data_IF_587711124459
#
_entry.id   IF_587711124459
#
_cell.length_a   1.000
_cell.length_b   1.000
_cell.length_c   1.000
_cell.angle_alpha   90.00
_cell.angle_beta   90.00
_cell.angle_gamma   90.00
#
_symmetry.space_group_name_H-M   'P 1'
#
loop_
_entity.id
_entity.type
_entity.pdbx_description
1 polymer ?
#
# COMPACT_ATOMS: atom_id res chain seq x y z
N UNK A 1 12.55 -14.50 -31.64
CA UNK A 1 13.67 -14.66 -31.55
C UNK A 1 14.88 -15.88 -31.61
N UNK A 2 15.19 -16.29 -32.13
CA UNK A 2 16.07 -17.40 -32.48
C UNK A 2 17.31 -17.54 -31.47
N UNK A 3 17.79 -16.46 -30.57
CA UNK A 3 19.31 -16.55 -30.49
C UNK A 3 18.72 -16.14 -28.45
N UNK A 4 17.62 -16.77 -28.40
CA UNK A 4 17.35 -16.38 -27.09
C UNK A 4 18.37 -17.73 -25.91
N UNK A 5 19.39 -18.54 -25.97
CA UNK A 5 19.89 -18.88 -25.32
C UNK A 5 21.69 -19.09 -26.03
N UNK A 6 21.87 -18.30 -27.25
CA UNK A 6 22.97 -18.46 -28.04
C UNK A 6 23.78 -17.25 -27.55
N UNK A 7 24.83 -17.42 -27.41
CA UNK A 7 25.76 -16.37 -26.29
C UNK A 7 26.79 -15.77 -27.96
N UNK A 8 27.11 -16.61 -28.90
CA UNK A 8 27.42 -16.42 -30.35
C UNK A 8 25.99 -15.10 -31.02
N UNK A 9 25.01 -15.44 -31.09
CA UNK A 9 24.59 -14.35 -31.47
C UNK A 9 23.99 -13.49 -31.15
N UNK A 10 24.16 -13.18 -29.36
CA UNK A 10 24.08 -12.06 -29.15
C UNK A 10 25.22 -11.20 -29.06
N UNK A 11 26.62 -11.61 -29.17
CA UNK A 11 27.94 -11.22 -29.50
C UNK A 11 27.62 -10.67 -30.92
N UNK A 12 27.38 -11.51 -31.66
CA UNK A 12 27.45 -10.79 -32.89
C UNK A 12 26.26 -9.73 -33.45
N UNK A 13 25.02 -9.42 -32.90
CA UNK A 13 24.44 -8.65 -32.52
C UNK A 13 25.04 -7.38 -31.94
N UNK A 14 25.60 -7.22 -30.67
CA UNK A 14 26.37 -6.13 -30.54
C UNK A 14 27.33 -5.92 -31.15
N UNK A 15 28.32 -6.55 -31.82
CA UNK A 15 29.42 -6.21 -32.91
C UNK A 15 28.47 -5.50 -33.64
N UNK A 16 27.34 -5.38 -34.52
CA UNK A 16 26.44 -5.28 -35.57
C UNK A 16 26.25 -3.65 -34.93
N UNK A 17 25.97 -3.51 -33.59
CA UNK A 17 25.19 -2.16 -32.96
C UNK A 17 26.78 -1.18 -33.31
N UNK A 18 28.14 -1.99 -32.87
CA UNK A 18 29.29 -1.01 -32.98
C UNK A 18 29.44 -0.69 -34.05
N UNK A 19 29.20 -1.43 -35.27
CA UNK A 19 29.37 -1.11 -36.49
C UNK A 19 28.77 0.53 -37.17
N UNK A 20 27.87 0.14 -36.22
CA UNK A 20 26.65 1.33 -36.78
C UNK A 20 27.64 3.04 -35.99
N UNK A 21 28.48 3.05 -35.35
CA UNK A 21 29.55 4.37 -34.72
C UNK A 21 28.17 5.37 -34.32
N UNK A 22 27.05 4.58 -33.74
CA UNK A 22 26.47 5.78 -33.22
C UNK A 22 26.71 6.02 -31.85
N UNK A 23 26.96 7.15 -31.11
CA UNK A 23 27.58 7.78 -29.91
C UNK A 23 26.54 7.00 -29.02
N UNK A 24 26.20 7.05 -28.11
CA UNK A 24 25.29 6.46 -26.86
C UNK A 24 24.90 5.27 -26.97
N UNK A 25 25.12 4.72 -28.29
CA UNK A 25 24.03 3.65 -28.26
C UNK A 25 24.09 2.25 -27.65
N UNK A 26 25.38 2.16 -27.17
CA UNK A 26 26.30 0.84 -26.62
C UNK A 26 25.25 1.30 -25.37
N UNK A 27 25.89 1.83 -24.47
CA UNK A 27 24.74 2.12 -23.17
C UNK A 27 23.24 1.45 -23.15
N UNK A 28 22.64 2.21 -23.91
CA UNK A 28 20.76 2.60 -24.27
C UNK A 28 20.63 0.83 -24.48
N UNK A 29 21.68 0.26 -25.31
CA UNK A 29 21.46 -1.08 -26.46
C UNK A 29 21.82 -2.30 -25.34
N UNK A 30 22.44 -1.73 -24.61
CA UNK A 30 23.02 -2.99 -23.30
C UNK A 30 22.15 -3.14 -22.40
N UNK A 31 21.15 -1.99 -22.13
CA UNK A 31 20.03 -1.78 -21.07
C UNK A 31 18.85 -2.72 -21.49
N UNK A 32 18.69 -2.57 -23.06
CA UNK A 32 17.53 -3.43 -23.14
C UNK A 32 17.51 -4.52 -23.51
N UNK A 33 18.95 -4.68 -24.10
CA UNK A 33 19.62 -6.42 -23.94
C UNK A 33 19.51 -7.11 -22.85
N UNK A 34 19.47 -6.35 -21.68
CA UNK A 34 19.53 -7.33 -20.38
C UNK A 34 18.23 -7.66 -20.28
N UNK A 35 17.25 -7.01 -20.45
CA UNK A 35 16.01 -7.07 -20.34
C UNK A 35 15.23 -9.01 -21.01
N UNK A 36 16.02 -8.83 -22.04
CA UNK A 36 16.01 -9.78 -23.17
C UNK A 36 16.55 -10.76 -22.65
N UNK A 37 18.23 -10.98 -22.38
CA UNK A 37 19.24 -12.07 -22.09
C UNK A 37 19.85 -11.49 -20.84
N UNK A 38 18.66 -11.58 -20.09
CA UNK A 38 19.12 -11.63 -18.59
C UNK A 38 20.57 -12.38 -17.81
N UNK A 39 20.31 -13.68 -18.67
CA UNK A 39 22.17 -14.64 -17.94
C UNK A 39 22.63 -14.46 -18.77
N UNK A 40 22.93 -13.64 -20.18
CA UNK A 40 23.83 -13.48 -20.92
C UNK A 40 24.66 -11.81 -20.80
N UNK A 41 23.38 -11.07 -21.07
CA UNK A 41 24.02 -9.35 -21.00
C UNK A 41 23.92 -9.08 -19.82
N UNK A 42 24.73 -8.35 -19.25
CA UNK A 42 24.60 -7.12 -18.35
C UNK A 42 24.24 -5.55 -18.27
N UNK A 43 23.32 -4.99 -17.59
CA UNK A 43 23.48 -3.85 -17.93
C UNK A 43 24.90 -2.84 -17.96
N UNK A 44 24.84 -2.07 -18.62
CA UNK A 44 25.88 -0.46 -18.95
C UNK A 44 25.38 0.59 -18.47
N UNK A 45 25.72 1.25 -17.60
CA UNK A 45 25.05 2.23 -16.92
C UNK A 45 26.63 3.17 -16.09
N UNK A 46 26.17 4.50 -15.65
CA UNK A 46 27.70 4.82 -14.93
C UNK A 46 27.45 4.08 -13.34
N UNK A 47 26.66 3.86 -12.69
CA UNK A 47 26.27 3.37 -11.29
C UNK A 47 27.43 2.17 -11.76
N UNK A 48 26.99 0.90 -12.84
CA UNK A 48 26.73 -0.27 -12.42
C UNK A 48 28.68 -0.39 -12.98
N UNK A 49 29.42 0.34 -13.94
CA UNK A 49 30.47 0.73 -14.43
C UNK A 49 31.49 1.18 -13.35
N UNK A 50 30.88 1.82 -12.53
CA UNK A 50 31.24 2.92 -10.78
C UNK A 50 31.70 1.14 -9.89
N UNK A 51 30.44 0.78 -9.81
CA UNK A 51 30.41 -0.24 -9.27
C UNK A 51 31.73 -1.53 -9.51
N UNK A 52 31.76 -1.82 -10.60
CA UNK A 52 32.83 -2.91 -10.81
C UNK A 52 33.79 -2.52 -11.18
N UNK A 53 34.04 -1.36 -11.14
CA UNK A 53 35.75 -0.61 -11.30
C UNK A 53 36.09 -0.88 -9.56
N UNK A 54 35.12 -0.26 -9.12
CA UNK A 54 35.11 -0.56 -7.41
C UNK A 54 35.62 -1.82 -6.99
N UNK A 55 34.94 -2.61 -7.49
CA UNK A 55 34.53 -4.22 -6.70
C UNK A 55 35.49 -5.33 -7.20
N UNK A 56 36.65 -4.61 -8.43
CA UNK A 56 37.35 -5.36 -9.15
C UNK A 56 38.99 -4.32 -9.08
N UNK A 57 38.83 -3.48 -9.24
CA UNK A 57 39.82 -2.60 -9.19
C UNK A 57 40.07 -2.35 -10.55
N UNK A 58 39.06 -2.47 -11.73
CA UNK A 58 39.60 -2.44 -13.39
C UNK A 58 38.94 -0.86 -13.30
N UNK A 59 39.16 -0.35 -14.76
CA UNK A 59 39.35 0.64 -15.30
C UNK A 59 38.14 0.95 -16.31
N UNK A 60 37.16 0.19 -16.47
CA UNK A 60 36.52 0.23 -17.36
C UNK A 60 35.89 1.61 -17.82
N UNK A 61 35.93 2.17 -18.92
CA UNK A 61 34.81 3.62 -19.22
C UNK A 61 33.79 3.11 -19.75
N UNK A 62 32.37 4.05 -19.48
CA UNK A 62 31.26 3.89 -20.62
C UNK A 62 31.42 4.34 -21.75
N UNK A 63 30.83 4.04 -22.79
CA UNK A 63 30.10 4.30 -24.09
C UNK A 63 30.18 3.46 -25.25
N UNK A 64 31.95 2.55 -24.97
CA UNK A 64 32.41 1.89 -26.24
C UNK A 64 31.98 0.28 -25.90
N UNK A 65 31.99 -0.42 -26.69
CA UNK A 65 31.32 -1.76 -27.00
C UNK A 65 32.83 -2.55 -26.37
N UNK A 66 33.82 -2.46 -26.54
CA UNK A 66 34.66 -3.37 -26.00
C UNK A 66 35.07 -3.12 -24.83
N UNK A 67 34.82 -1.76 -24.33
CA UNK A 67 35.06 -1.73 -22.58
C UNK A 67 34.20 -2.54 -22.04
N UNK A 68 32.46 -2.50 -22.50
CA UNK A 68 31.72 -3.27 -22.50
C UNK A 68 31.80 -4.51 -22.29
N UNK A 69 32.15 -5.24 -23.38
CA UNK A 69 32.74 -6.76 -23.41
C UNK A 69 33.54 -7.72 -22.64
N UNK A 70 34.62 -6.15 -22.35
CA UNK A 70 35.84 -6.36 -20.85
C UNK A 70 34.62 -6.39 -19.31
N UNK A 71 34.00 -6.07 -19.40
CA UNK A 71 32.68 -5.93 -18.19
C UNK A 71 32.07 -6.84 -18.41
N UNK A 72 31.36 -7.33 -18.80
CA UNK A 72 30.63 -8.39 -19.39
C UNK A 72 31.50 -9.63 -18.96
N UNK A 73 32.51 -9.99 -19.43
CA UNK A 73 33.33 -11.15 -19.39
C UNK A 73 33.80 -11.17 -17.58
N UNK A 74 34.08 -10.11 -17.38
CA UNK A 74 34.55 -10.31 -15.57
C UNK A 74 33.00 -10.20 -14.76
N UNK A 75 31.77 -9.54 -15.11
CA UNK A 75 30.83 -9.72 -14.59
C UNK A 75 30.12 -11.09 -14.53
N UNK A 76 30.24 -11.94 -15.59
CA UNK A 76 29.99 -13.41 -15.57
C UNK A 76 30.83 -14.75 -14.81
N UNK A 77 32.35 -13.90 -14.73
CA UNK A 77 32.66 -14.66 -13.83
C UNK A 77 33.13 -14.31 -12.47
N UNK A 78 32.45 -13.10 -12.16
CA UNK A 78 32.39 -12.65 -10.71
C UNK A 78 30.82 -13.42 -10.32
N UNK A 79 29.93 -13.77 -11.23
CA UNK A 79 28.31 -14.09 -11.13
C UNK A 79 29.14 -16.07 -10.77
N UNK A 80 29.85 -16.66 -12.11
CA UNK A 80 29.89 -17.92 -11.67
C UNK A 80 30.60 -17.97 -10.22
N UNK A 81 31.85 -17.69 -9.91
CA UNK A 81 32.10 -17.74 -8.65
C UNK A 81 31.85 -17.66 -6.97
N UNK A 82 30.77 -16.70 -7.51
CA UNK A 82 29.71 -16.63 -6.22
C UNK A 82 27.85 -16.84 -6.55
N UNK A 83 28.08 -18.51 -7.50
CA UNK A 83 26.95 -18.74 -7.90
C UNK A 83 25.96 -19.73 -6.78
N UNK A 84 26.82 -19.54 -5.91
CA UNK A 84 26.00 -20.36 -4.95
C UNK A 84 25.18 -19.66 -4.05
N UNK A 85 25.39 -17.71 -4.40
CA UNK A 85 24.84 -17.02 -3.26
C UNK A 85 24.29 -15.69 -4.37
N UNK A 86 24.65 -15.74 -5.74
CA UNK A 86 23.74 -15.36 -6.54
C UNK A 86 22.47 -16.12 -7.58
N UNK A 87 21.81 -15.64 -8.15
CA UNK A 87 20.91 -16.18 -9.05
C UNK A 87 21.59 -16.85 -10.36
N UNK A 88 20.80 -17.26 -11.40
CA UNK A 88 21.58 -17.57 -12.89
C UNK A 88 21.61 -16.49 -13.53
N UNK A 89 20.23 -15.78 -13.18
CA UNK A 89 20.26 -14.41 -14.14
C UNK A 89 21.31 -13.59 -13.33
N UNK A 90 21.90 -12.52 -14.10
CA UNK A 90 22.67 -11.08 -13.89
C UNK A 90 22.20 -10.40 -12.67
N UNK A 91 20.84 -10.38 -12.48
CA UNK A 91 20.18 -9.56 -11.42
C UNK A 91 20.73 -9.62 -10.33
N UNK A 92 21.23 -10.31 -9.71
CA UNK A 92 21.70 -9.73 -7.94
C UNK A 92 22.97 -9.33 -8.58
N UNK A 93 23.95 -9.86 -9.45
CA UNK A 93 25.15 -9.09 -9.28
C UNK A 93 25.44 -7.66 -9.96
N UNK A 94 24.27 -7.43 -11.19
CA UNK A 94 24.06 -6.19 -11.24
C UNK A 94 23.86 -5.12 -10.33
N UNK A 95 22.75 -5.70 -9.38
CA UNK A 95 21.91 -4.81 -8.25
C UNK A 95 22.95 -4.80 -7.48
N UNK A 96 24.10 -5.36 -6.51
CA UNK A 96 24.88 -5.46 -5.78
C UNK A 96 26.64 -4.12 -6.52
N UNK A 97 26.35 -4.30 -7.94
CA UNK A 97 27.57 -3.21 -8.37
C UNK A 97 26.35 -2.05 -8.44
N UNK A 98 25.20 -1.69 -8.85
CA UNK A 98 24.41 -0.90 -8.59
C UNK A 98 24.58 -0.10 -7.89
N UNK A 99 24.30 -1.05 -6.77
CA UNK A 99 24.34 -0.54 -5.05
C UNK A 99 25.68 0.30 -4.50
N UNK A 100 26.44 -0.67 -5.07
CA UNK A 100 28.24 -0.10 -4.93
C UNK A 100 28.26 1.29 -5.52
N UNK A 101 28.16 1.73 -6.51
CA UNK A 101 28.76 2.36 -7.58
C UNK A 101 27.46 3.79 -7.35
N UNK A 102 26.68 3.41 -6.87
CA UNK A 102 25.60 4.63 -6.55
C UNK A 102 26.17 5.27 -5.12
N UNK A 103 27.09 4.32 -4.26
CA UNK A 103 27.16 4.79 -2.65
C UNK A 103 26.06 4.54 -1.70
N UNK A 104 25.65 3.43 -2.36
CA UNK A 104 24.40 2.57 -1.33
C UNK A 104 24.87 1.80 -0.56
N UNK A 105 26.12 1.17 -1.18
CA UNK A 105 26.62 -0.07 -0.20
C UNK A 105 27.97 0.30 -0.41
N UNK A 106 28.64 0.76 0.53
CA UNK A 106 30.10 0.72 0.94
C UNK A 106 31.27 -0.38 1.02
N UNK A 107 32.40 -0.33 -0.25
CA UNK A 107 32.99 -1.57 -0.03
C UNK A 107 33.92 -1.33 1.16
N UNK A 108 34.05 -2.59 2.15
CA UNK A 108 35.35 -2.67 3.16
C UNK A 108 36.83 -2.22 2.44
N UNK A 109 37.34 -1.15 2.93
CA UNK A 109 38.34 -0.85 2.24
C UNK A 109 39.17 -1.53 3.35
N UNK A 110 40.63 -1.66 3.07
CA UNK A 110 41.49 -2.46 3.95
C UNK A 110 41.81 -2.01 5.21
N UNK A 111 41.06 -0.25 5.53
CA UNK A 111 41.24 0.16 6.45
C UNK A 111 39.41 0.17 7.24
N UNK A 112 38.83 -0.49 6.65
CA UNK A 112 36.85 -0.38 7.21
C UNK A 112 37.29 -1.09 8.33
N UNK A 113 36.86 -0.70 9.41
CA UNK A 113 36.57 -0.86 10.86
C UNK A 113 34.79 -1.70 10.05
N UNK A 114 34.73 -2.94 10.76
CA UNK A 114 33.96 -3.95 10.47
C UNK A 114 32.38 -3.77 11.24
N UNK A 115 32.90 -2.96 12.57
CA UNK A 115 31.98 -2.41 13.14
C UNK A 115 30.81 -1.09 11.76
N UNK A 116 31.74 -0.06 11.50
CA UNK A 116 31.22 0.69 10.34
C UNK A 116 30.58 0.48 9.64
N UNK A 117 30.93 -1.40 9.18
CA UNK A 117 29.95 -1.61 7.71
C UNK A 117 29.10 -2.09 8.40
N UNK A 118 28.86 -3.20 9.44
CA UNK A 118 27.74 -3.60 9.70
C UNK A 118 26.88 -2.35 10.58
N UNK A 119 26.74 -1.44 10.99
CA UNK A 119 26.47 -0.42 10.98
C UNK A 119 25.66 0.33 10.31
N UNK A 120 26.06 0.49 9.02
CA UNK A 120 26.04 1.14 7.70
C UNK A 120 25.33 0.32 7.33
N UNK A 121 25.28 -1.24 7.12
CA UNK A 121 24.46 -2.22 7.06
C UNK A 121 22.76 -2.17 7.39
N UNK A 122 23.13 -2.25 8.88
CA UNK A 122 21.35 -1.77 9.95
C UNK A 122 21.34 -0.66 9.29
N UNK A 123 21.84 0.06 8.89
CA UNK A 123 21.01 1.95 8.63
C UNK A 123 20.23 1.48 7.20
N UNK A 124 20.77 0.92 6.09
CA UNK A 124 20.33 0.65 5.03
C UNK A 124 18.96 -0.36 5.27
N UNK A 125 19.32 -1.60 5.99
CA UNK A 125 17.70 -2.81 6.50
C UNK A 125 16.85 -1.52 6.69
N UNK A 126 16.96 -0.46 8.10
CA UNK A 126 16.41 -0.23 8.47
C UNK A 126 15.61 1.29 7.93
N UNK A 127 16.12 2.08 6.64
CA UNK A 127 15.50 2.64 5.79
C UNK A 127 14.65 2.03 4.85
N UNK A 128 15.27 0.69 4.21
CA UNK A 128 14.51 -0.03 3.59
C UNK A 128 13.17 -0.34 4.15
N UNK A 129 13.26 -0.88 5.37
CA UNK A 129 11.91 -1.15 6.15
C UNK A 129 11.31 -0.04 6.66
N UNK A 130 11.41 1.07 6.61
CA UNK A 130 10.82 2.40 6.79
C UNK A 130 9.87 2.90 5.84
N UNK A 131 10.36 2.63 4.57
CA UNK A 131 10.43 2.90 2.85
C UNK A 131 8.83 1.98 3.02
N UNK A 132 9.19 0.67 3.32
CA UNK A 132 8.15 -0.27 2.92
C UNK A 132 7.01 -0.11 3.59
N UNK A 133 7.13 0.09 5.39
CA UNK A 133 6.04 0.41 6.08
C UNK A 133 4.95 1.87 5.50
N UNK A 134 5.82 3.04 5.23
CA UNK A 134 4.93 4.31 4.60
C UNK A 134 4.41 3.62 3.23
N UNK A 135 5.10 3.24 2.42
CA UNK A 135 4.36 2.62 1.36
C UNK A 135 2.78 1.36 1.61
N UNK A 136 3.06 0.51 2.44
CA UNK A 136 1.69 -0.16 3.23
C UNK A 136 1.02 0.84 3.66
N UNK A 137 1.05 1.94 5.14
CA UNK A 137 0.13 2.93 5.20
C UNK A 137 -0.38 3.80 4.28
N UNK A 138 0.18 4.46 3.13
CA UNK A 138 -0.43 4.58 2.02
C UNK A 138 -1.32 4.10 0.98
N UNK A 139 -0.88 2.83 1.25
CA UNK A 139 -1.87 1.69 0.34
C UNK A 139 -3.70 1.74 1.40
N UNK A 140 -2.84 1.71 2.64
CA UNK A 140 -3.74 0.77 3.75
C UNK A 140 -5.11 2.41 3.47
N UNK A 141 -4.29 3.71 3.68
CA UNK A 141 -4.97 5.32 3.85
C UNK A 141 -5.88 5.11 2.32
N UNK A 142 -5.41 5.02 1.34
CA UNK A 142 -6.40 4.98 0.02
C UNK A 142 -7.49 3.98 -0.06
N UNK A 143 -6.82 2.41 0.91
CA UNK A 143 -7.79 1.90 0.91
C UNK A 143 -9.45 2.24 1.77
N UNK A 144 -8.96 2.90 2.78
CA UNK A 144 -10.17 3.55 4.00
C UNK A 144 -10.86 4.59 3.49
N UNK A 145 -10.18 5.57 2.66
CA UNK A 145 -10.86 6.83 1.90
C UNK A 145 -11.85 5.93 0.71
N UNK A 146 -10.79 4.82 -0.02
CA UNK A 146 -12.21 4.45 -0.98
C UNK A 146 -13.46 3.69 -0.77
N UNK A 147 -13.44 3.10 1.17
CA UNK A 147 -14.66 2.48 1.76
C UNK A 147 -15.41 3.79 1.87
N UNK A 148 -15.46 4.68 2.82
CA UNK A 148 -15.68 5.77 2.93
C UNK A 148 -16.91 6.62 2.11
N UNK A 149 -15.60 6.86 0.68
CA UNK A 149 -16.47 6.91 -0.61
C UNK A 149 -17.82 6.14 -1.04
N UNK A 150 -17.37 5.02 -0.91
CA UNK A 150 -18.47 4.12 -1.10
C UNK A 150 -19.79 4.03 -0.13
N UNK A 151 -19.45 3.98 1.17
CA UNK A 151 -20.58 4.36 1.98
C UNK A 151 -21.08 5.88 1.64
N UNK A 152 -20.78 6.56 1.64
CA UNK A 152 -21.08 7.91 1.52
C UNK A 152 -21.77 7.99 0.05
N UNK A 153 -21.72 7.69 -1.07
CA UNK A 153 -22.10 6.77 -2.32
C UNK A 153 -23.77 6.51 -2.20
N UNK A 154 -23.43 5.45 -1.67
CA UNK A 154 -24.80 4.79 -0.91
C UNK A 154 -25.50 5.30 0.02
N UNK A 155 -25.46 6.14 0.80
CA UNK A 155 -26.43 6.95 1.64
C UNK A 155 -26.85 7.65 1.17
N UNK A 156 -25.93 8.71 -0.26
CA UNK A 156 -26.81 9.71 -0.91
C UNK A 156 -27.99 9.14 -1.58
N UNK A 157 -27.47 7.79 -2.42
CA UNK A 157 -28.40 6.83 -3.43
C UNK A 157 -29.74 6.72 -2.51
N UNK A 158 -29.29 5.93 -1.31
CA UNK A 158 -30.50 5.40 -0.36
C UNK A 158 -31.10 6.77 0.49
N UNK A 159 -31.21 8.13 -0.10
CA UNK A 159 -32.03 9.16 0.40
C UNK A 159 -31.14 9.88 1.88
N UNK A 160 -29.96 9.22 2.81
CA UNK A 160 -29.52 9.96 3.51
C UNK A 160 -29.23 10.97 3.30
N UNK A 161 -29.32 11.98 4.49
CA UNK A 161 -27.43 13.26 4.78
C UNK A 161 -26.70 12.16 5.13
N UNK A 162 -25.71 12.82 4.60
CA UNK A 162 -24.10 11.96 5.06
C UNK A 162 -23.04 12.90 5.18
N UNK A 163 -22.63 12.50 6.83
CA UNK A 163 -21.66 13.01 7.33
C UNK A 163 -20.35 12.37 6.92
N UNK A 164 -19.36 12.91 6.66
CA UNK A 164 -17.84 12.08 6.95
C UNK A 164 -16.87 12.56 7.77
N UNK A 165 -16.40 11.70 8.71
CA UNK A 165 -15.40 12.37 9.77
C UNK A 165 -14.60 13.63 9.36
N UNK A 166 -14.35 14.45 10.31
CA UNK A 166 -13.89 16.01 10.05
C UNK A 166 -12.68 15.34 9.69
N UNK A 167 -11.89 15.20 9.70
CA UNK A 167 -10.43 14.79 9.53
C UNK A 167 -10.04 14.49 8.31
N UNK A 168 -11.37 13.95 7.19
CA UNK A 168 -11.28 13.34 6.43
C UNK A 168 -11.73 13.84 4.53
N UNK A 169 -12.66 14.83 5.58
CA UNK A 169 -13.59 15.79 4.69
C UNK A 169 -12.76 16.42 3.40
N UNK A 170 -11.46 16.35 3.39
CA UNK A 170 -10.75 16.68 2.52
C UNK A 170 -9.87 15.85 1.12
N UNK A 171 -10.31 14.60 2.05
CA UNK A 171 -9.19 13.20 1.10
C UNK A 171 -9.98 13.68 -0.29
N UNK A 172 -9.13 13.16 -1.22
CA UNK A 172 -9.70 12.48 -2.59
C UNK A 172 -10.26 11.21 -2.74
N UNK A 173 -11.64 11.52 -3.28
CA UNK A 173 -11.99 10.32 -3.69
C UNK A 173 -13.12 10.39 -5.35
N UNK A 174 -12.74 9.98 -6.33
CA UNK A 174 -13.33 9.64 -7.40
C UNK A 174 -12.96 11.58 -8.11
N UNK A 175 -11.71 11.83 -8.26
CA UNK A 175 -10.94 12.90 -8.48
C UNK A 175 -12.05 14.65 -8.00
N UNK A 176 -13.31 14.20 -6.75
CA UNK A 176 -13.70 15.00 -6.26
C UNK A 176 -13.42 15.12 -4.65
N UNK A 177 -13.76 15.77 -3.66
CA UNK A 177 -13.28 15.79 -2.14
C UNK A 177 -14.37 14.78 -1.45
N UNK A 178 -13.70 13.68 -0.96
CA UNK A 178 -14.82 13.18 -0.05
C UNK A 178 -16.04 13.94 0.56
N UNK A 179 -15.61 14.42 1.36
CA UNK A 179 -17.17 15.51 1.68
C UNK A 179 -17.81 15.64 0.56
N UNK A 180 -17.53 16.05 -0.58
CA UNK A 180 -17.93 16.93 -1.52
C UNK A 180 -19.90 15.67 -1.60
N UNK A 181 -21.06 16.41 -1.48
CA UNK A 181 -22.41 16.75 -1.08
C UNK A 181 -22.59 15.90 0.07
N UNK A 182 -21.90 15.96 1.29
CA UNK A 182 -22.12 15.87 2.76
C UNK A 182 -22.76 16.80 2.87
N UNK A 183 -23.22 16.92 4.38
CA UNK A 183 -23.61 17.74 5.37
C UNK A 183 -22.14 18.43 5.70
N UNK A 184 -22.55 19.73 5.65
CA UNK A 184 -21.15 21.08 6.27
C UNK A 184 -20.74 20.70 8.08
N UNK A 185 -22.16 20.80 8.58
CA UNK A 185 -22.34 20.85 10.06
C UNK A 185 -22.97 19.40 10.43
N UNK A 186 -22.96 19.00 11.44
CA UNK A 186 -23.88 17.95 12.18
C UNK A 186 -25.00 18.42 12.51
N UNK A 187 -26.35 17.68 12.67
CA UNK A 187 -27.42 17.84 12.91
C UNK A 187 -27.30 18.69 14.61
N UNK A 188 -28.39 19.64 15.11
CA UNK A 188 -28.16 20.46 16.10
C UNK A 188 -27.95 19.62 17.25
N UNK A 189 -29.12 18.26 17.11
CA UNK A 189 -29.33 17.53 18.48
C UNK A 189 -28.12 16.93 18.96
N UNK A 190 -26.81 16.67 17.47
CA UNK A 190 -25.82 16.12 17.81
C UNK A 190 -24.27 17.13 18.07
N UNK A 191 -24.26 18.49 17.92
CA UNK A 191 -23.70 19.55 18.05
C UNK A 191 -23.71 19.64 19.09
N UNK A 192 -24.93 19.70 20.46
CA UNK A 192 -24.92 19.95 21.59
C UNK A 192 -24.73 19.04 22.33
N UNK A 193 -23.70 17.79 21.70
CA UNK A 193 -23.94 16.71 22.61
C UNK A 193 -22.05 17.00 23.45
N UNK A 194 -22.27 16.17 24.41
CA UNK A 194 -21.08 16.25 25.43
C UNK A 194 -20.03 15.74 24.19
N UNK A 195 -20.38 14.74 23.60
CA UNK A 195 -19.72 13.64 23.07
C UNK A 195 -18.85 14.15 21.47
N UNK A 196 -19.52 15.23 21.03
CA UNK A 196 -19.67 16.06 19.55
C UNK A 196 -17.79 15.68 19.30
N UNK A 197 -16.88 16.06 19.67
CA UNK A 197 -15.82 16.06 19.40
C UNK A 197 -15.39 14.50 18.96
N UNK A 198 -16.05 13.35 19.79
CA UNK A 198 -15.38 12.14 18.91
C UNK A 198 -16.58 12.01 18.16
N UNK A 199 -17.94 12.52 18.34
CA UNK A 199 -19.05 12.06 17.09
C UNK A 199 -18.47 12.57 15.58
N UNK A 200 -17.79 13.57 15.91
CA UNK A 200 -16.96 14.38 14.56
C UNK A 200 -16.23 13.91 13.34
N UNK A 201 -15.64 12.82 14.46
CA UNK A 201 -14.36 11.80 13.90
C UNK A 201 -14.99 10.42 13.85
N UNK A 202 -15.86 9.57 13.56
CA UNK A 202 -17.02 8.98 12.72
C UNK A 202 -16.71 8.60 11.48
N UNK A 203 -16.26 7.84 11.04
CA UNK A 203 -15.88 7.75 9.71
C UNK A 203 -17.05 7.96 8.98
N UNK A 204 -17.94 7.62 8.74
CA UNK A 204 -19.19 8.22 7.55
C UNK A 204 -20.39 7.70 9.01
N UNK A 205 -21.30 8.69 8.91
CA UNK A 205 -22.63 8.54 9.48
C UNK A 205 -24.17 8.86 8.25
N UNK A 206 -25.32 8.21 8.37
CA UNK A 206 -26.21 8.52 7.65
C UNK A 206 -27.27 8.90 8.66
N UNK A 207 -27.80 10.20 8.14
CA UNK A 207 -29.16 10.87 8.84
C UNK A 207 -29.89 11.02 8.22
N UNK A 208 -30.92 10.59 8.80
CA UNK A 208 -32.07 11.00 8.25
C UNK A 208 -33.16 12.49 8.02
N UNK A 209 -33.72 12.78 7.67
CA UNK A 209 -33.95 13.87 7.11
C UNK A 209 -34.37 15.29 8.44
N UNK A 210 -34.84 14.42 9.31
CA UNK A 210 -35.09 14.92 10.79
C UNK A 210 -33.91 14.93 11.50
N UNK A 211 -32.76 14.42 11.28
CA UNK A 211 -31.45 14.75 12.12
C UNK A 211 -31.37 13.45 12.81
N UNK A 212 -31.71 12.79 12.68
CA UNK A 212 -31.32 11.17 13.39
C UNK A 212 -30.79 10.44 12.65
N UNK A 213 -29.63 9.86 13.61
CA UNK A 213 -28.77 8.90 12.86
C UNK A 213 -29.26 7.26 12.87
N UNK A 214 -29.16 7.53 11.43
CA UNK A 214 -30.17 5.60 11.09
C UNK A 214 -28.53 5.33 10.26
N UNK A 215 -28.01 5.28 10.61
CA UNK A 215 -25.79 4.37 10.81
C UNK A 215 -25.28 5.18 11.09
N UNK A 216 -24.48 4.41 11.66
CA UNK A 216 -22.84 5.12 12.16
C UNK A 216 -21.83 3.68 11.27
N UNK A 217 -21.16 4.39 10.41
CA UNK A 217 -19.49 3.56 10.29
C UNK A 217 -18.21 3.85 10.53
N UNK A 218 -17.58 2.69 11.31
CA UNK A 218 -15.77 2.61 11.58
C UNK A 218 -15.12 1.79 10.35
N UNK A 219 -14.49 2.07 9.57
CA UNK A 219 -13.95 2.06 8.54
C UNK A 219 -12.51 1.41 9.14
N UNK A 220 -12.07 -0.04 9.44
CA UNK A 220 -10.80 -0.24 9.83
C UNK A 220 -10.10 -1.47 9.14
N UNK A 221 -8.95 -0.76 8.47
CA UNK A 221 -8.28 -1.42 7.60
C UNK A 221 -7.11 -2.66 8.57
N UNK A 222 -6.60 -2.09 9.28
CA UNK A 222 -4.71 -2.61 10.25
C UNK A 222 -5.23 -2.27 11.81
N UNK A 223 -5.47 -0.65 11.81
CA UNK A 223 -4.65 -0.26 13.30
C UNK A 223 -6.20 -1.07 14.07
N UNK A 224 -5.92 -0.68 15.47
CA UNK A 224 -7.04 -0.32 16.69
C UNK A 224 -8.28 -0.93 16.17
N UNK A 225 -9.19 -2.05 16.42
CA UNK A 225 -10.44 -1.92 15.80
C UNK A 225 -11.37 -1.42 17.49
N UNK A 226 -10.13 -1.17 18.42
CA UNK A 226 -10.65 -0.64 20.12
C UNK A 226 -11.37 1.03 19.84
N UNK A 227 -10.85 1.85 18.88
CA UNK A 227 -10.88 3.23 18.38
C UNK A 227 -12.41 3.92 17.98
N UNK A 228 -12.49 3.00 17.18
CA UNK A 228 -13.86 2.57 16.24
C UNK A 228 -15.06 2.21 17.14
N UNK A 229 -15.18 1.69 17.76
CA UNK A 229 -15.71 0.73 18.70
C UNK A 229 -16.23 1.87 20.09
N UNK A 230 -15.11 2.70 20.44
CA UNK A 230 -15.17 3.89 21.43
C UNK A 230 -16.01 4.83 21.07
N UNK A 231 -15.52 5.18 19.80
CA UNK A 231 -16.71 6.75 19.07
C UNK A 231 -17.65 6.11 18.85
N UNK A 232 -18.44 4.87 18.58
CA UNK A 232 -19.45 4.21 18.47
C UNK A 232 -20.09 3.98 19.89
N UNK A 233 -19.54 3.77 20.75
CA UNK A 233 -20.25 4.09 22.37
C UNK A 233 -20.50 5.47 22.79
N UNK A 234 -19.54 6.28 22.54
CA UNK A 234 -19.12 7.57 22.59
C UNK A 234 -21.02 8.02 21.77
N UNK A 235 -21.16 8.16 20.64
CA UNK A 235 -22.00 8.32 20.02
C UNK A 235 -23.76 7.98 20.99
N UNK A 236 -23.95 6.41 20.87
CA UNK A 236 -25.00 5.37 21.71
C UNK A 236 -25.22 6.10 23.02
N UNK A 237 -24.17 6.99 23.71
CA UNK A 237 -24.25 7.26 24.94
C UNK A 237 -24.47 8.80 25.03
N UNK A 238 -24.36 9.43 24.24
CA UNK A 238 -23.93 10.79 24.14
C UNK A 238 -25.16 11.37 23.51
N UNK A 239 -25.95 10.76 22.96
CA UNK A 239 -27.58 10.97 22.36
C UNK A 239 -28.92 10.84 23.01
N UNK A 240 -29.55 12.08 23.98
CA UNK A 240 -29.67 11.94 24.52
C UNK A 240 -31.54 11.09 24.45
N UNK A 241 -31.92 10.91 22.76
CA UNK A 241 -32.79 10.58 22.75
C UNK A 241 -33.25 9.49 21.74
N UNK A 242 -32.56 8.36 22.29
CA UNK A 242 -32.75 6.95 22.11
C UNK A 242 -32.21 6.57 20.53
N UNK A 243 -30.74 6.92 19.78
CA UNK A 243 -30.44 6.58 18.58
C UNK A 243 -30.88 5.95 18.52
N UNK A 244 -31.71 5.19 17.73
CA UNK A 244 -31.90 3.30 17.50
C UNK A 244 -30.90 3.27 15.71
N UNK A 245 -30.25 3.90 15.56
CA UNK A 245 -29.10 3.52 14.80
C UNK A 245 -28.63 1.89 14.94
N UNK A 246 -27.74 1.92 13.74
CA UNK A 246 -27.40 0.55 13.66
C UNK A 246 -25.93 1.00 13.60
N UNK A 247 -25.01 0.29 14.05
CA UNK A 247 -23.86 0.28 14.35
C UNK A 247 -23.26 -0.63 13.29
N UNK A 248 -21.81 -0.46 12.43
CA UNK A 248 -21.39 -1.02 11.87
C UNK A 248 -20.06 -0.46 11.76
N UNK A 249 -19.32 -2.06 11.91
CA UNK A 249 -17.61 -1.79 11.49
C UNK A 249 -17.77 -2.43 10.36
N UNK A 250 -16.79 -1.97 9.43
CA UNK A 250 -16.51 -2.19 8.46
C UNK A 250 -15.10 -2.31 8.00
N UNK A 251 -14.41 -3.39 7.78
CA UNK A 251 -13.23 -3.81 7.73
C UNK A 251 -13.01 -5.46 6.57
N UNK A 252 -11.66 -5.31 5.97
CA UNK A 252 -11.22 -6.42 5.22
C UNK A 252 -11.63 -7.88 6.12
N UNK A 253 -12.36 -8.79 5.49
CA UNK A 253 -13.08 -10.24 6.04
C UNK A 253 -11.93 -10.69 6.58
N UNK A 254 -10.56 -11.01 7.01
CA UNK A 254 -10.02 -11.65 7.61
C UNK A 254 -9.83 -10.95 8.80
N UNK A 255 -10.17 -9.49 9.03
CA UNK A 255 -10.42 -9.06 10.45
C UNK A 255 -11.33 -9.63 11.26
N UNK A 256 -12.74 -10.46 10.70
CA UNK A 256 -14.01 -10.40 11.33
C UNK A 256 -13.75 -11.47 12.63
N UNK A 257 -12.77 -12.10 12.96
CA UNK A 257 -12.23 -13.09 13.96
C UNK A 257 -11.89 -11.42 14.85
N UNK A 258 -10.83 -11.16 14.56
CA UNK A 258 -10.45 -9.81 15.47
C UNK A 258 -11.63 -9.53 15.99
N UNK A 259 -12.45 -8.79 15.02
CA UNK A 259 -13.27 -8.44 15.45
C UNK A 259 -14.44 -8.74 16.30
N UNK A 260 -14.49 -9.90 16.41
CA UNK A 260 -15.94 -10.67 17.71
C UNK A 260 -14.60 -10.79 18.63
N UNK A 261 -13.36 -11.39 18.53
CA UNK A 261 -12.49 -11.34 19.87
C UNK A 261 -12.48 -10.11 20.68
N UNK A 262 -12.37 -9.02 19.96
CA UNK A 262 -12.60 -7.74 20.69
C UNK A 262 -13.50 -7.12 21.18
N UNK A 263 -14.50 -7.42 20.55
CA UNK A 263 -16.06 -6.88 21.20
C UNK A 263 -16.56 -8.43 22.06
N UNK A 264 -15.96 -9.43 22.07
CA UNK A 264 -16.22 -10.11 23.17
C UNK A 264 -16.16 -9.81 24.54
N UNK A 265 -14.54 -8.91 24.88
CA UNK A 265 -13.83 -8.44 25.70
C UNK A 265 -14.86 -7.97 27.02
N UNK A 266 -14.74 -7.94 28.85
CA UNK A 266 -16.09 -7.75 29.37
C UNK A 266 -16.07 -5.87 29.72
N UNK A 267 -14.83 -5.48 28.93
CA UNK A 267 -15.09 -3.88 28.73
C UNK A 267 -16.61 -3.50 28.49
N UNK A 268 -16.64 -4.32 27.15
CA UNK A 268 -17.47 -3.90 26.14
C UNK A 268 -18.76 -4.73 25.86
N UNK A 269 -19.07 -5.86 27.00
CA UNK A 269 -20.29 -6.65 27.34
C UNK A 269 -21.03 -5.78 28.50
N UNK A 270 -20.30 -4.90 29.25
CA UNK A 270 -20.72 -4.13 30.06
C UNK A 270 -21.77 -2.75 29.66
N UNK A 271 -21.12 -2.32 28.39
CA UNK A 271 -21.68 -1.33 27.69
C UNK A 271 -22.87 -1.25 26.70
N UNK A 272 -23.95 -2.24 26.53
CA UNK A 272 -24.79 -2.43 25.49
C UNK A 272 -25.57 -3.20 25.34
N UNK A 273 -26.50 -2.89 25.19
CA UNK A 273 -27.55 -3.40 23.74
C UNK A 273 -27.20 -2.77 22.21
N UNK A 274 -25.62 -2.20 22.05
CA UNK A 274 -25.35 -1.77 20.81
C UNK A 274 -25.32 -2.93 19.75
N UNK A 275 -26.69 -2.88 18.75
CA UNK A 275 -26.74 -3.82 17.74
C UNK A 275 -25.34 -3.16 16.71
N UNK A 276 -24.42 -3.64 16.98
CA UNK A 276 -22.52 -3.91 15.98
C UNK A 276 -22.27 -5.10 15.10
N UNK A 277 -22.70 -4.38 14.25
CA UNK A 277 -22.41 -5.72 13.13
C UNK A 277 -21.32 -5.50 12.19
N UNK A 278 -20.60 -6.53 11.57
CA UNK A 278 -19.18 -6.33 10.94
C UNK A 278 -19.75 -6.46 9.47
N UNK A 279 -19.39 -5.51 8.60
CA UNK A 279 -19.72 -5.15 7.51
C UNK A 279 -18.33 -5.35 6.44
N UNK A 280 -18.03 -6.76 5.90
CA UNK A 280 -17.02 -7.10 5.20
C UNK A 280 -16.54 -6.38 3.80
N UNK A 281 -15.43 -5.71 3.95
CA UNK A 281 -14.91 -4.88 2.32
C UNK A 281 -15.83 -5.63 1.11
N UNK A 282 -15.67 -6.67 0.74
CA UNK A 282 -15.71 -7.90 -0.25
C UNK A 282 -17.21 -7.75 -0.68
N UNK A 283 -18.09 -7.83 0.35
CA UNK A 283 -19.75 -7.72 0.77
C UNK A 283 -20.38 -6.72 0.03
N UNK A 284 -19.61 -5.24 0.80
CA UNK A 284 -19.73 -4.20 0.07
C UNK A 284 -19.74 -3.67 -1.07
N UNK A 285 -17.83 -4.15 -1.78
CA UNK A 285 -17.43 -3.84 -3.19
C UNK A 285 -18.61 -4.37 -4.31
N UNK A 286 -19.06 -5.75 -3.54
CA UNK A 286 -20.01 -6.35 -4.59
C UNK A 286 -21.46 -6.24 -4.33
N UNK A 287 -21.86 -5.37 -3.29
CA UNK A 287 -23.25 -5.45 -3.52
C UNK A 287 -23.52 -3.84 -3.06
N UNK A 288 -22.61 -2.86 -3.24
CA UNK A 288 -23.01 -1.24 -3.27
C UNK A 288 -23.76 -1.05 -4.76
N UNK A 289 -23.74 -1.14 -5.86
CA UNK A 289 -24.19 -0.84 -6.86
C UNK A 289 -25.68 -1.20 -7.10
N UNK A 290 -26.09 -2.80 -6.69
CA UNK A 290 -27.27 -3.35 -6.47
C UNK A 290 -28.08 -2.28 -5.43
N UNK A 291 -27.41 -2.32 -4.40
CA UNK A 291 -28.16 -2.16 -3.38
C UNK A 291 -28.70 -0.10 -3.41
N UNK A 292 -27.86 0.49 -4.27
CA UNK A 292 -27.92 2.20 -5.15
C UNK A 292 -28.99 1.69 -5.73
N UNK A 293 -29.10 1.10 -6.15
CA UNK A 293 -30.24 1.07 -7.50
C UNK A 293 -31.84 0.70 -6.93
N UNK A 294 -31.84 -0.20 -5.72
CA UNK A 294 -33.06 -1.42 -5.69
C UNK A 294 -32.95 -1.42 -3.82
N UNK A 295 -32.40 -1.00 -3.60
CA UNK A 295 -32.15 -0.88 -1.76
C UNK A 295 -33.51 0.20 -1.39
N UNK A 296 -33.71 -0.27 -0.31
CA UNK A 296 -34.84 0.66 0.91
C UNK A 296 -34.07 0.43 2.05
N UNK A 297 -34.05 1.85 2.91
CA UNK A 297 -33.60 1.93 3.78
C UNK A 297 -32.31 0.98 4.24
N UNK A 298 -32.34 0.61 5.32
CA UNK A 298 -30.77 -0.06 6.17
C UNK A 298 -30.75 -1.94 5.81
N UNK A 299 -32.39 -2.15 5.22
CA UNK A 299 -32.06 -3.64 4.51
C UNK A 299 -31.41 -4.37 4.27
N UNK A 300 -30.85 -3.87 2.79
CA UNK A 300 -30.19 -4.35 1.98
C UNK A 300 -28.67 -4.68 3.43
N UNK A 301 -28.20 -3.73 4.44
CA UNK A 301 -27.08 -3.60 4.85
C UNK A 301 -27.39 -4.92 5.85
N UNK A 302 -28.48 -4.36 6.56
CA UNK A 302 -28.63 -5.76 7.43
C UNK A 302 -28.66 -6.98 7.34
N UNK A 303 -28.35 -7.40 6.03
CA UNK A 303 -29.08 -8.37 5.34
C UNK A 303 -27.41 -9.36 4.94
N UNK A 304 -26.50 -8.34 4.79
CA UNK A 304 -24.92 -8.55 4.29
C UNK A 304 -24.24 -8.38 5.68
N UNK A 305 -24.38 -7.79 6.69
CA UNK A 305 -24.15 -7.69 7.82
C UNK A 305 -24.00 -8.68 9.07
N UNK A 306 -23.33 -8.89 9.70
CA UNK A 306 -22.86 -9.98 10.70
C UNK A 306 -22.92 -9.65 12.06
N UNK A 307 -23.88 -9.79 12.77
CA UNK A 307 -23.99 -9.40 14.08
C UNK A 307 -22.21 -9.65 15.16
N UNK A 308 -21.90 -8.96 15.49
CA UNK A 308 -20.78 -9.06 16.67
C UNK A 308 -20.63 -9.81 17.76
N UNK A 309 -22.18 -10.09 18.42
CA UNK A 309 -22.17 -10.65 19.13
C UNK A 309 -22.54 -11.99 18.65
N UNK A 310 -22.21 -12.94 19.45
CA UNK A 310 -22.50 -14.46 19.27
C UNK A 310 -24.26 -14.63 19.77
N UNK A 311 -24.69 -15.74 18.98
CA UNK A 311 -26.23 -16.30 19.99
C UNK A 311 -26.16 -16.25 21.33
N UNK A 312 -26.32 -15.59 21.82
CA UNK A 312 -26.57 -15.93 23.70
C UNK A 312 -26.73 -17.01 24.03
#
# INVERSE_FOLDING_TARGET
CDCCDDEAGVLWAIQALDDCRIKGLGPAAANLLYFLHPTLVTPFNTAIVKGYNAVTGARVKLGRWDEYLAMRRGVLALNQQYRTRLSNDLGAIAGFLFDVGSGRLPLPTAEANPTAWAADLARVRSDAAAERRRAAEAAEDRSHTQVQGWLRDLGRALGYQVWVASNDRGRTYNGGRLAEGCLDTLPAALESSLAVDTIRLIDVLWIEPEGRVAAAFEVEHSTSLYSGIVRMLDLALGATDGLAGRYFLVAPDRREADARAQFARPAFQRVLDLDLRFLAYSDLAEHRESMARFGQGLRPLDALARPLRGPG
#
